data_IF_568064415057
#
_entry.id   IF_568064415057
#
_cell.length_a   1.000
_cell.length_b   1.000
_cell.length_c   1.000
_cell.angle_alpha   90.00
_cell.angle_beta   90.00
_cell.angle_gamma   90.00
#
_symmetry.space_group_name_H-M   'P 1'
#
loop_
_entity.id
_entity.type
_entity.pdbx_description
1 polymer ?
#
# COMPACT_ATOMS: atom_id res chain seq x y z
N UNK A 1 4.61 15.18 -21.76
CA UNK A 1 3.57 14.12 -22.04
C UNK A 1 4.14 12.93 -22.82
N UNK A 2 4.75 13.20 -24.21
CA UNK A 2 5.52 11.81 -25.21
C UNK A 2 6.55 11.21 -23.84
N UNK A 3 6.92 11.38 -23.26
CA UNK A 3 7.73 10.91 -22.64
C UNK A 3 7.07 9.75 -21.32
N UNK A 4 6.08 10.54 -20.57
CA UNK A 4 5.41 9.71 -19.62
C UNK A 4 4.61 8.75 -20.16
N UNK A 5 4.11 8.98 -21.63
CA UNK A 5 3.14 8.10 -22.53
C UNK A 5 4.03 6.66 -23.19
N UNK A 6 5.27 7.09 -23.66
CA UNK A 6 5.61 5.95 -23.37
C UNK A 6 6.65 4.86 -22.63
N UNK A 7 6.68 6.22 -21.69
CA UNK A 7 6.92 5.37 -20.52
C UNK A 7 5.71 4.24 -19.65
N UNK A 8 4.63 4.72 -20.07
CA UNK A 8 3.51 4.16 -19.69
C UNK A 8 2.99 2.76 -21.00
N UNK A 9 3.51 3.07 -22.17
CA UNK A 9 3.72 2.14 -22.67
C UNK A 9 4.00 0.79 -22.76
N UNK A 10 5.39 1.14 -21.76
CA UNK A 10 6.28 0.15 -21.92
C UNK A 10 6.11 -0.41 -20.40
N UNK A 11 5.09 -0.38 -19.83
CA UNK A 11 4.83 -0.44 -18.38
C UNK A 11 5.79 0.06 -17.27
N UNK A 12 6.85 1.15 -17.63
CA UNK A 12 7.31 1.67 -16.37
C UNK A 12 6.67 2.75 -15.77
N UNK A 13 5.32 2.94 -15.54
CA UNK A 13 5.12 3.53 -14.39
C UNK A 13 5.76 3.77 -13.74
N UNK A 14 6.64 3.66 -13.19
CA UNK A 14 7.53 4.54 -12.13
C UNK A 14 8.11 5.93 -12.62
N UNK A 15 8.58 5.57 -14.12
CA UNK A 15 8.81 6.75 -14.78
C UNK A 15 7.91 7.85 -15.11
N UNK A 16 6.95 7.36 -15.40
CA UNK A 16 5.57 8.18 -16.01
C UNK A 16 5.18 8.91 -15.00
N UNK A 17 4.97 8.39 -13.88
CA UNK A 17 4.78 8.71 -12.43
C UNK A 17 5.40 10.35 -12.69
N UNK A 18 7.41 9.74 -12.59
CA UNK A 18 8.49 11.19 -12.22
C UNK A 18 8.43 12.01 -13.17
N UNK A 19 8.18 11.51 -14.42
CA UNK A 19 8.13 12.96 -15.46
C UNK A 19 6.90 13.54 -14.71
N UNK A 20 5.51 13.04 -15.04
CA UNK A 20 4.25 13.82 -14.19
C UNK A 20 4.04 14.69 -13.01
N UNK A 21 4.88 14.30 -12.72
CA UNK A 21 5.34 14.99 -10.97
C UNK A 21 6.38 16.17 -11.27
N UNK A 22 7.30 15.94 -12.08
CA UNK A 22 8.54 16.88 -12.58
C UNK A 22 7.59 18.20 -13.52
N UNK A 23 6.67 17.87 -14.39
CA UNK A 23 5.65 18.33 -15.31
C UNK A 23 4.61 19.55 -14.30
N UNK A 24 4.26 18.76 -12.90
CA UNK A 24 3.59 19.42 -12.11
C UNK A 24 4.28 20.73 -11.29
N UNK A 25 5.45 20.83 -11.13
CA UNK A 25 6.29 22.01 -10.64
C UNK A 25 6.36 22.99 -11.52
N UNK A 26 5.67 22.77 -13.26
CA UNK A 26 5.67 23.39 -13.64
C UNK A 26 3.99 24.16 -14.17
N UNK A 27 3.30 23.55 -13.04
CA UNK A 27 2.17 23.61 -13.13
C UNK A 27 1.11 22.81 -13.95
N UNK A 28 1.87 22.03 -15.15
CA UNK A 28 1.20 21.28 -16.00
C UNK A 28 0.76 19.74 -15.22
N UNK A 29 -0.62 19.40 -14.89
CA UNK A 29 -1.10 18.52 -14.09
C UNK A 29 -1.87 17.18 -15.65
N UNK A 30 -0.95 16.33 -15.25
CA UNK A 30 -1.29 14.84 -15.95
C UNK A 30 -1.61 14.24 -15.27
N UNK A 31 -2.95 13.74 -14.89
CA UNK A 31 -3.26 12.94 -13.96
C UNK A 31 -3.27 11.43 -14.35
N UNK A 32 -3.61 11.36 -15.23
CA UNK A 32 -3.90 10.26 -16.21
C UNK A 32 -2.26 9.32 -16.08
N UNK A 33 -1.10 9.72 -15.67
CA UNK A 33 0.23 9.47 -15.64
C UNK A 33 0.36 9.16 -14.81
N UNK A 34 -0.02 10.16 -13.82
CA UNK A 34 0.55 10.04 -12.06
C UNK A 34 -0.20 9.01 -11.26
N UNK A 35 -1.36 8.74 -12.03
CA UNK A 35 -2.31 7.84 -11.14
C UNK A 35 -2.31 6.26 -12.07
N UNK A 36 -1.55 5.66 -12.91
CA UNK A 36 -2.23 4.70 -13.48
C UNK A 36 -2.94 3.53 -12.67
N UNK A 37 -3.25 2.65 -13.89
CA UNK A 37 -4.59 1.66 -14.07
C UNK A 37 -4.26 0.70 -13.50
N UNK A 38 -3.81 -0.32 -13.37
CA UNK A 38 -3.73 -1.51 -13.26
C UNK A 38 -4.63 -2.51 -12.83
N UNK A 39 -5.15 -3.48 -13.57
CA UNK A 39 -5.71 -5.19 -12.86
C UNK A 39 -5.22 -5.29 -10.92
N UNK A 40 -5.58 -5.51 -10.08
CA UNK A 40 -5.70 -5.76 -9.03
C UNK A 40 -7.20 -7.36 -8.45
N UNK A 41 -6.22 -7.99 -7.68
CA UNK A 41 -7.66 -9.15 -7.45
C UNK A 41 -8.53 -8.90 -6.77
N UNK A 42 -9.84 -9.29 -6.85
CA UNK A 42 -10.92 -8.98 -6.18
C UNK A 42 -11.19 -9.80 -4.57
N UNK A 43 -11.04 -11.60 -5.36
CA UNK A 43 -10.66 -12.31 -4.41
C UNK A 43 -9.44 -12.82 -4.14
N UNK A 44 -8.46 -13.38 -2.74
CA UNK A 44 -7.69 -14.16 -2.46
C UNK A 44 -7.60 -14.98 -1.69
N UNK A 45 -7.65 -16.40 -2.10
CA UNK A 45 -8.55 -17.43 -0.76
C UNK A 45 -9.57 -17.70 -0.14
N UNK A 46 -10.89 -16.89 -1.14
CA UNK A 46 -11.88 -16.58 -0.39
C UNK A 46 -12.18 -15.28 0.38
N UNK A 47 -11.18 -14.52 0.42
CA UNK A 47 -11.64 -13.41 1.40
C UNK A 47 -11.37 -12.38 0.31
N UNK A 48 -12.36 -11.49 0.26
CA UNK A 48 -12.35 -9.97 -0.47
C UNK A 48 -11.46 -8.93 -0.45
N UNK A 49 -11.56 -8.70 -1.44
CA UNK A 49 -10.40 -7.59 -1.20
C UNK A 49 -10.84 -6.45 -1.51
N UNK A 50 -10.01 -5.08 -0.90
CA UNK A 50 -10.46 -3.82 -0.83
C UNK A 50 -10.58 -3.12 -2.77
N UNK A 51 -11.52 -2.13 -2.95
CA UNK A 51 -11.50 -1.88 -4.12
C UNK A 51 -9.92 -1.57 -4.82
N UNK A 52 -10.39 -1.35 -6.23
CA UNK A 52 -8.94 -1.41 -6.84
C UNK A 52 -8.26 -0.12 -6.88
N UNK A 53 -9.06 0.77 -6.38
CA UNK A 53 -8.53 2.05 -6.26
C UNK A 53 -7.95 2.52 -4.78
N UNK A 54 -8.19 2.06 -3.85
CA UNK A 54 -7.53 1.82 -2.79
C UNK A 54 -6.68 0.98 -2.60
N UNK A 55 -6.37 0.41 -3.46
CA UNK A 55 -4.99 -0.84 -3.66
C UNK A 55 -3.79 -0.19 -4.58
N UNK A 56 -4.55 0.42 -5.10
CA UNK A 56 -3.67 1.32 -6.30
C UNK A 56 -2.79 2.56 -5.18
N UNK A 57 -3.94 3.12 -4.83
CA UNK A 57 -3.46 4.27 -3.61
C UNK A 57 -2.40 3.75 -2.83
N UNK A 58 -2.32 2.58 -2.41
CA UNK A 58 -0.81 2.29 -1.25
C UNK A 58 -0.42 1.88 -2.13
N UNK A 59 -0.23 1.65 -3.57
CA UNK A 59 0.98 1.01 -4.69
C UNK A 59 1.41 2.46 -5.12
N UNK A 60 0.81 3.15 -4.91
CA UNK A 60 0.89 4.64 -5.31
C UNK A 60 2.04 5.39 -4.13
N UNK A 61 1.18 5.06 -3.37
CA UNK A 61 2.24 5.73 -1.91
C UNK A 61 3.62 4.87 -1.49
N UNK A 62 3.89 3.70 -1.33
CA UNK A 62 4.53 3.15 -0.86
C UNK A 62 5.83 2.58 -2.00
N UNK A 63 5.68 2.83 -3.32
CA UNK A 63 6.76 2.56 -3.95
C UNK A 63 6.82 3.51 -5.84
N UNK A 64 5.35 4.40 -5.56
CA UNK A 64 5.01 5.25 -6.73
C UNK A 64 5.05 3.92 -8.11
N UNK A 65 4.85 2.91 -7.47
CA UNK A 65 4.94 1.73 -8.83
C UNK A 65 6.07 1.48 -9.45
N UNK A 66 7.36 1.43 -8.55
CA UNK A 66 8.28 0.84 -8.54
C UNK A 66 8.82 -0.68 -8.23
N UNK A 67 8.11 -1.13 -9.21
CA UNK A 67 8.39 -2.82 -8.71
C UNK A 67 9.66 -3.09 -8.42
N UNK A 68 10.74 -2.91 -8.54
CA UNK A 68 12.07 -3.10 -7.94
C UNK A 68 12.51 -2.21 -6.55
N UNK A 69 11.23 -1.53 -5.89
CA UNK A 69 11.85 -0.88 -4.14
C UNK A 69 12.13 -1.16 -3.28
N UNK A 70 13.34 -1.07 -3.00
CA UNK A 70 13.78 -1.85 -1.72
C UNK A 70 14.00 -0.30 -0.43
N UNK A 71 13.31 -0.39 0.55
CA UNK A 71 13.39 0.51 1.60
C UNK A 71 14.71 0.12 2.56
N UNK A 72 15.38 1.29 2.95
CA UNK A 72 16.31 1.15 3.96
C UNK A 72 16.05 -0.26 5.55
N UNK A 73 14.86 -0.06 5.25
CA UNK A 73 14.27 -1.27 6.56
C UNK A 73 14.28 -2.63 6.07
N UNK A 74 14.12 -3.01 4.41
CA UNK A 74 14.31 -3.91 3.63
C UNK A 74 12.89 -4.31 3.54
N UNK A 75 11.90 -3.41 3.66
CA UNK A 75 10.46 -3.69 2.78
C UNK A 75 10.66 -3.85 1.40
N UNK A 76 9.95 -4.58 0.09
CA UNK A 76 9.66 -4.83 -0.94
C UNK A 76 8.89 -4.55 -2.21
N UNK A 77 9.32 -4.26 -3.28
CA UNK A 77 7.99 -4.35 -4.15
C UNK A 77 6.99 -3.14 -4.26
N UNK A 78 6.37 -3.25 -5.19
CA UNK A 78 4.90 -2.08 -5.09
C UNK A 78 4.33 -1.96 -3.89
N UNK A 79 3.96 -2.87 -2.97
CA UNK A 79 3.32 -2.88 -2.21
C UNK A 79 4.07 -2.68 -0.76
N UNK A 80 5.78 -2.46 -0.97
CA UNK A 80 6.79 -2.28 0.54
C UNK A 80 6.63 -3.16 1.31
N UNK A 81 5.97 -4.61 1.52
CA UNK A 81 6.58 -5.63 2.24
C UNK A 81 7.25 -6.32 2.76
N UNK A 82 7.77 -5.94 4.01
CA UNK A 82 8.39 -6.41 4.93
C UNK A 82 8.79 -8.12 4.53
N UNK A 83 9.49 -8.65 4.56
CA UNK A 83 10.06 -10.30 4.20
C UNK A 83 9.18 -11.23 5.09
N UNK A 84 9.47 -11.22 6.43
CA UNK A 84 9.05 -11.46 7.18
C UNK A 84 7.09 -11.79 7.24
N UNK A 85 6.47 -10.23 7.03
CA UNK A 85 5.33 -9.94 6.87
C UNK A 85 4.76 -11.00 5.42
N UNK A 86 5.10 -10.89 4.40
CA UNK A 86 5.06 -11.29 3.31
C UNK A 86 4.84 -13.12 3.50
N UNK A 87 5.81 -13.70 4.25
CA UNK A 87 6.19 -14.99 5.05
C UNK A 87 4.66 -15.42 5.20
N UNK A 88 4.61 -14.56 6.79
CA UNK A 88 3.21 -15.21 7.03
C UNK A 88 1.79 -14.75 6.36
N UNK A 89 1.67 -13.67 5.72
CA UNK A 89 0.44 -13.54 4.73
C UNK A 89 0.79 -14.95 3.52
N UNK A 90 1.55 -15.12 2.49
CA UNK A 90 1.97 -16.37 2.20
C UNK A 90 1.05 -17.57 2.82
N UNK A 91 1.53 -17.82 3.89
CA UNK A 91 0.84 -18.77 4.57
C UNK A 91 -0.68 -18.64 4.64
N UNK A 92 -1.26 -17.28 5.09
CA UNK A 92 -2.52 -17.28 4.93
C UNK A 92 -3.07 -17.23 3.84
N UNK A 93 -2.62 -16.61 2.97
CA UNK A 93 -3.43 -16.81 1.26
C UNK A 93 -3.11 -18.07 0.66
N UNK A 94 -2.80 -19.27 1.17
CA UNK A 94 -2.15 -20.16 0.84
C UNK A 94 -0.96 -21.01 -0.47
N UNK A 95 -0.79 -19.65 -0.38
CA UNK A 95 0.36 -19.10 -1.49
C UNK A 95 1.93 -19.72 -0.98
N UNK A 96 2.99 -20.35 -2.19
CA UNK A 96 4.23 -20.16 -2.01
C UNK A 96 4.57 -19.09 -1.48
N UNK A 97 5.79 -18.90 -0.27
CA UNK A 97 6.59 -18.18 -0.26
C UNK A 97 7.70 -17.78 -1.04
N UNK A 98 7.85 -16.40 -1.66
CA UNK A 98 9.54 -16.44 -2.16
C UNK A 98 9.71 -15.21 -2.00
N UNK A 99 11.00 -14.88 -1.57
CA UNK A 99 11.41 -13.37 -1.22
C UNK A 99 11.74 -12.90 -2.43
N UNK A 100 12.48 -13.60 -3.75
CA UNK A 100 12.62 -12.47 -4.73
C UNK A 100 11.85 -12.46 -5.64
N UNK A 101 10.37 -13.27 -5.53
CA UNK A 101 9.09 -12.36 -6.41
C UNK A 101 8.96 -11.40 -5.84
N UNK A 102 9.06 -11.19 -4.96
CA UNK A 102 8.61 -9.37 -4.53
C UNK A 102 9.03 -8.61 -4.85
N UNK A 103 10.28 -8.58 -5.89
CA UNK A 103 10.55 -7.46 -6.47
C UNK A 103 10.72 -8.07 -7.87
N UNK A 104 10.64 -8.98 -8.38
CA UNK A 104 10.21 -9.49 -9.85
C UNK A 104 9.33 -9.72 -10.51
N UNK A 105 7.79 -9.90 -9.56
CA UNK A 105 6.65 -10.19 -9.92
C UNK A 105 5.79 -9.61 -9.13
N UNK A 106 5.09 -8.71 -10.05
CA UNK A 106 4.13 -7.63 -9.52
C UNK A 106 2.74 -8.09 -9.37
N UNK A 107 2.18 -9.18 -9.61
CA UNK A 107 0.80 -9.67 -9.31
C UNK A 107 1.25 -10.32 -7.77
N UNK A 108 2.38 -11.48 -7.69
CA UNK A 108 2.56 -12.08 -6.40
C UNK A 108 2.83 -10.84 -5.76
N UNK A 109 3.27 -9.95 -5.23
CA UNK A 109 3.41 -8.54 -4.86
C UNK A 109 2.09 -8.06 -4.02
N UNK A 110 1.41 -7.76 -5.55
CA UNK A 110 0.21 -6.89 -5.18
C UNK A 110 -0.95 -8.36 -4.34
N UNK A 111 -0.97 -9.17 -4.39
CA UNK A 111 -1.69 -10.43 -3.79
C UNK A 111 -1.55 -10.26 -2.55
N UNK A 112 -0.27 -10.59 -2.24
CA UNK A 112 0.14 -10.88 -0.96
C UNK A 112 -0.27 -9.41 -0.26
N UNK A 113 0.31 -8.00 -0.67
CA UNK A 113 -0.22 -6.93 -0.28
C UNK A 113 -1.55 -6.60 0.28
N UNK A 114 -2.39 -6.92 -1.08
CA UNK A 114 -4.11 -6.96 -1.30
C UNK A 114 -4.20 -7.57 0.11
N UNK A 115 -3.82 -8.91 0.38
CA UNK A 115 -4.58 -9.91 1.43
C UNK A 115 -4.18 -9.35 2.89
N UNK A 116 -3.15 -8.74 3.17
CA UNK A 116 -2.21 -8.76 3.76
C UNK A 116 -3.68 -7.10 4.41
N UNK A 117 -3.56 -6.41 3.65
CA UNK A 117 -4.28 -4.93 4.20
C UNK A 117 -5.96 -5.16 4.13
N UNK A 118 -6.17 -6.40 3.69
CA UNK A 118 -7.72 -7.12 3.87
C UNK A 118 -7.76 -7.60 4.93
N UNK A 119 -6.86 -7.70 5.26
CA UNK A 119 -6.83 -9.04 6.82
C UNK A 119 -6.74 -7.79 7.71
N UNK A 120 -6.04 -7.07 7.72
CA UNK A 120 -6.02 -5.23 8.59
C UNK A 120 -7.50 -4.31 8.74
N UNK A 121 -8.38 -4.60 7.92
CA UNK A 121 -9.19 -3.98 8.02
C UNK A 121 -10.33 -4.96 8.55
N UNK A 122 -10.07 -5.72 8.32
CA UNK A 122 -11.15 -7.02 8.96
C UNK A 122 -10.48 -7.27 10.50
N UNK A 123 -9.54 -7.20 11.02
CA UNK A 123 -8.71 -7.23 12.49
C UNK A 123 -9.08 -5.92 13.27
N UNK A 124 -9.85 -4.75 11.99
CA UNK A 124 -10.11 -3.48 13.06
C UNK A 124 -11.13 -3.17 12.93
N UNK A 125 -12.69 -4.21 12.14
CA UNK A 125 -14.12 -4.15 12.17
C UNK A 125 -14.22 -3.14 11.14
N UNK A 126 -13.69 -2.88 10.09
CA UNK A 126 -13.54 -2.13 9.13
C UNK A 126 -13.21 -0.57 9.27
N UNK A 127 -12.32 -0.59 10.33
CA UNK A 127 -11.73 1.03 10.16
C UNK A 127 -10.64 1.25 9.36
N UNK A 128 -11.03 1.73 8.32
CA UNK A 128 -9.45 1.85 7.18
C UNK A 128 -8.83 2.83 8.30
N UNK A 129 -8.65 4.02 8.94
CA UNK A 129 -7.62 4.57 9.29
C UNK A 129 -6.74 4.13 10.45
N UNK A 130 -7.58 2.66 11.16
CA UNK A 130 -6.55 2.18 11.90
C UNK A 130 -5.76 0.98 10.88
N UNK A 131 -6.33 0.17 9.94
CA UNK A 131 -5.91 -0.61 8.87
C UNK A 131 -4.39 0.32 8.50
N UNK A 132 -4.59 1.59 7.74
CA UNK A 132 -3.61 2.13 6.68
C UNK A 132 -2.63 2.40 7.85
N UNK A 133 -2.94 2.63 9.66
CA UNK A 133 -1.50 3.29 10.30
C UNK A 133 -1.01 1.77 10.33
N UNK A 134 -1.91 0.81 10.71
CA UNK A 134 -1.14 -0.88 11.61
C UNK A 134 -0.53 -1.25 10.11
N UNK A 135 -0.69 -0.77 8.66
CA UNK A 135 -0.02 -1.40 7.63
C UNK A 135 1.33 -0.86 7.41
N UNK A 136 1.39 0.37 7.61
CA UNK A 136 2.49 1.43 7.84
C UNK A 136 3.81 1.31 9.06
N UNK A 137 2.69 1.10 10.20
CA UNK A 137 3.43 1.16 11.52
C UNK A 137 3.29 -0.12 12.60
N UNK A 138 2.76 -0.90 12.12
CA UNK A 138 2.35 -2.05 12.71
C UNK A 138 1.48 -2.43 13.60
N UNK A 139 0.80 -3.61 13.44
CA UNK A 139 -0.71 -3.85 14.71
C UNK A 139 0.15 -3.04 16.16
N UNK A 140 0.92 -3.29 16.75
CA UNK A 140 1.66 -3.09 18.12
C UNK A 140 1.38 -1.95 18.66
N UNK A 141 2.03 -0.83 17.30
CA UNK A 141 2.00 0.77 17.35
C UNK A 141 0.39 1.28 17.13
N UNK A 142 -0.11 0.80 16.67
CA UNK A 142 -1.65 1.14 16.46
C UNK A 142 -2.37 0.76 17.89
N UNK A 143 -2.39 -0.13 18.48
CA UNK A 143 -3.00 -0.79 19.83
C UNK A 143 -1.88 0.19 20.75
N UNK A 144 -0.69 0.29 20.66
CA UNK A 144 0.00 1.40 21.87
C UNK A 144 -0.85 3.05 21.74
N UNK A 145 -1.02 3.42 20.12
CA UNK A 145 -1.91 4.75 19.98
C UNK A 145 -3.45 5.07 20.36
N UNK A 146 -3.74 3.65 20.23
CA UNK A 146 -5.18 3.12 20.61
C UNK A 146 -5.69 3.93 22.27
N UNK A 147 -4.35 3.30 22.51
CA UNK A 147 -4.00 3.44 23.98
C UNK A 147 -3.77 4.99 24.93
N UNK A 148 -2.65 5.94 23.92
CA UNK A 148 -2.39 6.88 24.40
C UNK A 148 -3.13 8.22 24.05
N UNK A 149 -3.58 7.84 22.87
CA UNK A 149 -4.63 9.13 21.76
C UNK A 149 -5.83 8.68 21.83
N UNK A 150 -6.77 8.45 23.26
CA UNK A 150 -8.22 8.00 23.04
C UNK A 150 -8.18 7.07 21.82
N UNK A 151 -9.67 6.30 21.67
CA UNK A 151 -9.84 5.33 20.64
C UNK A 151 -11.38 5.36 20.05
N UNK A 152 -10.76 6.50 18.58
CA UNK A 152 -12.16 6.36 18.27
C UNK A 152 -13.52 5.19 18.44
N UNK A 153 -13.04 3.94 17.74
CA UNK A 153 -13.86 2.94 17.86
C UNK A 153 -14.97 2.98 19.31
N UNK A 154 -14.59 3.66 20.65
CA UNK A 154 -14.95 4.17 22.07
C UNK A 154 -15.73 5.12 21.74
N UNK A 155 -15.50 5.64 20.74
CA UNK A 155 -16.35 7.55 20.69
C UNK A 155 -15.56 8.09 21.57
N UNK A 156 -14.40 7.75 21.99
CA UNK A 156 -13.41 8.80 23.26
C UNK A 156 -12.92 10.33 22.35
N UNK A 157 -12.66 10.24 21.25
CA UNK A 157 -12.29 10.67 19.97
C UNK A 157 -12.59 10.45 18.17
N UNK A 158 -12.35 11.65 17.67
CA UNK A 158 -12.67 11.00 16.17
C UNK A 158 -11.68 11.29 15.53
N UNK A 159 -11.96 10.21 14.50
CA UNK A 159 -10.72 9.54 13.79
C UNK A 159 -9.84 10.80 13.31
N UNK A 160 -10.14 11.99 12.53
CA UNK A 160 -9.54 13.08 12.04
C UNK A 160 -8.42 13.85 13.17
N UNK A 161 -8.68 13.51 14.66
CA UNK A 161 -8.31 14.11 15.59
C UNK A 161 -7.01 13.19 15.92
N UNK A 162 -7.64 11.83 16.24
CA UNK A 162 -6.98 11.30 16.20
C UNK A 162 -5.44 10.18 15.64
N UNK A 163 -5.42 10.56 13.57
CA UNK A 163 -4.70 10.33 12.97
C UNK A 163 -3.71 12.03 12.91
N UNK A 164 -3.95 12.70 13.85
CA UNK A 164 -3.50 13.88 14.10
C UNK A 164 -2.49 13.79 15.33
N UNK A 165 -2.94 13.28 15.83
CA UNK A 165 -2.09 12.95 17.35
C UNK A 165 -0.80 11.56 17.20
N UNK A 166 -0.92 10.82 15.61
CA UNK A 166 -0.01 9.97 15.53
C UNK A 166 1.33 10.25 15.56
N UNK A 167 2.12 10.04 16.85
CA UNK A 167 3.50 10.34 16.81
C UNK A 167 4.75 8.95 16.20
N UNK A 168 5.47 9.71 15.20
CA UNK A 168 6.72 8.35 15.02
C UNK A 168 7.69 8.86 16.19
N UNK A 169 8.38 8.34 17.28
CA UNK A 169 9.41 8.70 18.05
C UNK A 169 10.22 7.64 17.62
#
# INVERSE_FOLDING_TARGET
VLAAELATKIERFDFAIQISKFASYEKRFHNKYNYPIISTPTYINGRKIPETAFILSIIRQESEFDLKANSHAGARGLMQLMPYTAKLVAKQAKLPYSKSRLTSDPEYNINLGSHYIAGLILNYDGAYPFAIAAYNAGPKRVKYWKKINKNPQKNQINYVDWIELIRFK
#
